data_IF_733759597549
#
_entry.id   IF_733759597549
#
_cell.length_a   1.000
_cell.length_b   1.000
_cell.length_c   1.000
_cell.angle_alpha   90.00
_cell.angle_beta   90.00
_cell.angle_gamma   90.00
#
_symmetry.space_group_name_H-M   'P 1'
#
loop_
_entity.id
_entity.type
_entity.pdbx_description
1 polymer ?
#
# COMPACT_ATOMS: atom_id res chain seq x y z
N UNK A 1 -34.56 -26.14 27.77
CA UNK A 1 -33.40 -25.72 26.78
C UNK A 1 -33.03 -24.98 25.97
N UNK A 2 -34.73 -24.24 25.54
CA UNK A 2 -34.27 -22.94 24.83
C UNK A 2 -33.32 -21.81 25.63
N UNK A 3 -33.03 -21.69 26.47
CA UNK A 3 -32.54 -20.59 27.24
C UNK A 3 -31.12 -20.77 27.36
N UNK A 4 -30.52 -21.88 27.19
CA UNK A 4 -29.22 -22.49 27.43
C UNK A 4 -28.76 -22.53 26.03
N UNK A 5 -29.48 -22.74 24.90
CA UNK A 5 -29.19 -22.47 23.32
C UNK A 5 -29.19 -21.13 23.24
N UNK A 6 -29.84 -20.01 24.00
CA UNK A 6 -29.57 -18.31 23.68
C UNK A 6 -28.19 -18.44 24.31
N UNK A 7 -28.23 -18.68 25.19
CA UNK A 7 -26.47 -18.01 26.46
C UNK A 7 -25.61 -18.81 25.19
N UNK A 8 -25.39 -19.76 25.33
CA UNK A 8 -24.75 -20.77 24.00
C UNK A 8 -24.48 -19.64 22.75
N UNK A 9 -25.35 -19.10 22.26
CA UNK A 9 -25.37 -18.63 20.57
C UNK A 9 -24.50 -17.08 21.00
N UNK A 10 -25.27 -16.07 22.39
CA UNK A 10 -24.73 -14.80 22.85
C UNK A 10 -23.33 -15.30 22.89
N UNK A 11 -22.84 -16.36 24.04
CA UNK A 11 -21.29 -16.18 24.79
C UNK A 11 -20.58 -16.60 23.21
N UNK A 12 -20.78 -17.42 22.26
CA UNK A 12 -20.16 -17.74 20.78
C UNK A 12 -20.27 -16.52 20.07
N UNK A 13 -20.91 -15.28 19.65
CA UNK A 13 -20.83 -14.56 19.17
C UNK A 13 -19.73 -13.50 19.78
N UNK A 14 -19.47 -13.30 21.23
CA UNK A 14 -19.18 -12.06 22.18
C UNK A 14 -17.46 -12.87 21.92
N UNK A 15 -16.92 -14.23 22.11
CA UNK A 15 -15.99 -14.81 21.72
C UNK A 15 -15.04 -14.79 19.77
N UNK A 16 -16.54 -14.50 19.19
CA UNK A 16 -15.59 -14.62 18.05
C UNK A 16 -15.50 -13.06 17.51
N UNK A 17 -16.16 -12.05 18.08
CA UNK A 17 -15.78 -10.68 17.83
C UNK A 17 -14.53 -10.05 18.41
N UNK A 18 -13.90 -10.87 19.43
CA UNK A 18 -12.26 -10.71 19.72
C UNK A 18 -11.43 -11.34 18.22
N UNK A 19 -12.17 -11.85 17.47
CA UNK A 19 -11.43 -11.99 16.26
C UNK A 19 -11.12 -10.84 15.41
N UNK A 20 -10.58 -9.67 16.05
CA UNK A 20 -10.25 -8.20 15.16
C UNK A 20 -9.19 -8.58 14.49
N UNK A 21 -8.99 -8.94 13.33
CA UNK A 21 -7.80 -8.81 12.42
C UNK A 21 -7.34 -7.08 12.33
N UNK A 22 -6.32 -6.98 13.21
CA UNK A 22 -5.77 -5.45 13.09
C UNK A 22 -4.60 -6.01 11.60
N UNK A 23 -4.98 -5.35 10.88
CA UNK A 23 -4.18 -5.08 9.46
C UNK A 23 -3.47 -3.89 9.66
N UNK A 24 -2.18 -4.23 9.62
CA UNK A 24 -1.30 -3.25 9.85
C UNK A 24 -1.08 -2.69 8.40
N UNK A 25 -0.86 -1.31 8.33
CA UNK A 25 -1.02 -0.95 7.14
C UNK A 25 0.13 0.34 7.05
N UNK A 26 1.03 0.17 6.19
CA UNK A 26 2.56 1.33 6.25
C UNK A 26 2.38 2.27 5.32
N UNK A 27 2.36 3.45 5.87
CA UNK A 27 2.08 4.59 5.52
C UNK A 27 3.80 5.34 4.92
N UNK A 28 4.09 5.69 3.55
CA UNK A 28 5.30 6.51 3.73
C UNK A 28 4.73 8.02 2.95
N UNK A 29 5.77 8.71 3.19
CA UNK A 29 6.20 9.78 2.49
C UNK A 29 7.63 10.59 2.02
N UNK A 30 7.82 10.48 0.65
CA UNK A 30 9.16 10.38 0.02
C UNK A 30 9.52 11.47 -0.99
N UNK A 31 10.49 12.42 -0.70
CA UNK A 31 11.34 12.80 -0.98
C UNK A 31 11.75 12.07 -2.46
N UNK A 32 11.48 11.99 -3.61
CA UNK A 32 12.83 11.09 -4.79
C UNK A 32 13.75 11.85 -5.16
N UNK A 33 13.80 13.27 -5.03
CA UNK A 33 15.16 14.39 -5.27
C UNK A 33 14.91 14.50 -6.80
N UNK A 34 13.74 14.89 -7.73
CA UNK A 34 13.59 14.92 -8.65
C UNK A 34 13.21 14.17 -9.39
N UNK A 35 12.15 13.06 -9.09
CA UNK A 35 12.31 11.77 -10.21
C UNK A 35 11.72 12.05 -11.80
N UNK A 36 12.44 11.19 -12.69
CA UNK A 36 11.94 11.27 -13.70
C UNK A 36 13.57 12.25 -14.49
N UNK A 37 13.92 12.98 -13.55
CA UNK A 37 14.93 13.90 -14.41
C UNK A 37 16.45 13.45 -14.03
N UNK A 38 17.10 13.82 -14.76
CA UNK A 38 19.12 13.63 -14.48
C UNK A 38 19.19 12.30 -14.68
N UNK A 39 19.03 11.25 -15.50
CA UNK A 39 19.01 9.98 -15.98
C UNK A 39 20.04 8.77 -14.93
N UNK A 40 20.08 8.97 -13.82
CA UNK A 40 20.73 8.43 -12.45
C UNK A 40 19.94 7.70 -11.70
N UNK A 41 18.52 7.95 -11.78
CA UNK A 41 17.99 6.98 -11.19
C UNK A 41 17.44 5.40 -11.17
N UNK A 42 18.21 4.73 -10.52
CA UNK A 42 17.87 3.12 -10.48
C UNK A 42 16.27 2.75 -9.81
N UNK A 43 14.91 2.79 -11.18
CA UNK A 43 14.26 2.60 -11.08
C UNK A 43 13.90 0.88 -10.28
N UNK A 44 14.29 0.22 -10.22
CA UNK A 44 14.67 -1.34 -9.62
C UNK A 44 14.96 -0.96 -7.74
N UNK A 45 15.89 0.31 -7.70
CA UNK A 45 16.38 0.81 -6.16
C UNK A 45 14.99 1.25 -6.11
N UNK A 46 14.58 2.20 -6.26
CA UNK A 46 13.28 3.11 -6.24
C UNK A 46 11.81 1.93 -5.66
N UNK A 47 11.87 1.25 -6.44
CA UNK A 47 10.35 0.08 -6.18
C UNK A 47 11.24 -0.35 -5.06
N UNK A 48 12.39 -0.98 -4.66
CA UNK A 48 12.56 -1.60 -3.54
C UNK A 48 12.05 -0.80 -2.34
N UNK A 49 12.25 0.42 -2.26
CA UNK A 49 12.05 0.95 -1.24
C UNK A 49 10.24 1.54 -1.25
N UNK A 50 9.98 1.72 -2.04
CA UNK A 50 8.54 2.56 -2.43
C UNK A 50 8.15 1.10 -1.99
N UNK A 51 8.13 -0.24 -2.41
CA UNK A 51 7.28 -1.66 -1.99
C UNK A 51 7.29 -2.16 -0.75
N UNK A 52 7.75 -1.00 0.42
CA UNK A 52 7.69 -1.40 1.60
C UNK A 52 6.28 -0.79 2.66
N UNK A 53 5.55 -0.10 1.63
CA UNK A 53 4.66 0.52 2.28
C UNK A 53 3.46 0.14 0.66
N UNK A 54 2.39 0.21 1.73
CA UNK A 54 1.11 0.35 1.25
C UNK A 54 0.52 1.60 0.97
N UNK A 55 0.85 2.44 1.01
CA UNK A 55 0.79 3.81 0.73
C UNK A 55 1.99 4.42 0.39
N UNK A 56 2.09 4.99 -0.64
CA UNK A 56 3.16 6.41 -0.80
C UNK A 56 3.07 7.29 -1.41
N UNK A 57 3.32 8.23 -0.50
CA UNK A 57 3.15 9.95 -1.21
C UNK A 57 4.83 10.20 -1.91
N UNK A 58 4.72 10.09 -3.46
CA UNK A 58 6.04 10.40 -3.79
C UNK A 58 6.04 11.91 -4.20
N UNK A 59 6.96 12.83 -3.25
CA UNK A 59 7.32 14.25 -4.04
C UNK A 59 8.18 14.32 -4.97
N UNK A 60 8.76 15.30 -5.50
CA UNK A 60 9.42 16.30 -6.39
C UNK A 60 9.47 15.70 -8.06
N UNK A 61 8.02 14.71 -8.51
CA UNK A 61 7.69 14.07 -9.85
C UNK A 61 8.08 14.73 -10.94
N UNK A 62 9.21 14.85 -11.11
CA UNK A 62 9.21 16.09 -12.34
C UNK A 62 8.35 15.72 -13.75
N UNK A 63 8.04 14.64 -13.73
CA UNK A 63 7.68 14.12 -15.24
C UNK A 63 6.13 13.30 -14.97
N UNK A 64 5.78 12.45 -15.84
CA UNK A 64 5.14 11.60 -15.80
C UNK A 64 5.40 10.06 -15.94
N UNK A 65 6.59 10.16 -16.73
CA UNK A 65 7.06 8.93 -17.70
C UNK A 65 7.83 8.42 -16.43
N UNK A 66 8.69 9.45 -15.25
CA UNK A 66 9.19 8.53 -13.98
C UNK A 66 8.60 8.33 -13.06
N UNK A 67 6.99 8.83 -12.68
CA UNK A 67 5.92 7.77 -12.53
C UNK A 67 5.55 6.67 -12.79
N UNK A 68 5.20 6.65 -13.85
CA UNK A 68 4.43 5.24 -15.07
C UNK A 68 6.03 4.20 -15.12
N UNK A 69 7.25 4.69 -14.46
CA UNK A 69 8.40 3.57 -14.51
C UNK A 69 8.37 3.12 -12.87
N UNK A 70 8.33 4.32 -12.39
CA UNK A 70 8.42 3.27 -10.86
C UNK A 70 7.25 2.77 -10.96
N UNK A 71 6.14 3.11 -11.28
CA UNK A 71 4.25 2.15 -11.23
C UNK A 71 4.94 0.28 -11.81
N UNK A 72 5.36 0.72 -13.09
CA UNK A 72 5.56 -0.65 -13.64
C UNK A 72 7.00 -1.44 -13.34
N UNK A 73 7.73 -1.32 -12.39
CA UNK A 73 8.77 -1.75 -11.84
C UNK A 73 8.32 -2.61 -10.02
N UNK A 74 7.85 -1.54 -9.67
CA UNK A 74 6.61 -1.48 -8.50
C UNK A 74 6.35 -2.78 -8.89
N UNK A 75 5.08 -3.11 -9.51
CA UNK A 75 4.32 -3.90 -10.36
C UNK A 75 5.45 -5.51 -10.23
N UNK A 76 5.87 -5.02 -11.13
CA UNK A 76 7.08 -6.42 -11.90
C UNK A 76 7.77 -6.77 -10.07
N UNK A 77 7.48 -6.30 -9.29
CA UNK A 77 8.33 -6.58 -8.00
C UNK A 77 8.02 -6.92 -7.32
N UNK A 78 6.52 -6.93 -6.81
CA UNK A 78 5.32 -7.06 -5.71
C UNK A 78 4.37 -8.19 -6.44
N UNK A 79 4.42 -8.39 -8.06
CA UNK A 79 3.30 -8.79 -8.67
C UNK A 79 1.87 -8.78 -8.15
N UNK A 80 1.60 -7.49 -7.91
CA UNK A 80 0.49 -6.62 -7.08
C UNK A 80 -0.04 -5.59 -8.26
N UNK A 81 -1.11 -5.29 -8.40
CA UNK A 81 -1.69 -4.02 -9.33
C UNK A 81 -0.74 -2.80 -8.15
N UNK A 82 -0.23 -1.66 -9.03
CA UNK A 82 0.06 -0.44 -8.34
C UNK A 82 -1.41 0.69 -8.86
N UNK A 83 -1.87 1.43 -8.14
CA UNK A 83 -2.74 2.48 -8.17
C UNK A 83 -2.21 3.91 -8.55
N UNK A 84 -1.55 4.53 -9.27
CA UNK A 84 -1.17 5.91 -9.20
C UNK A 84 -2.46 7.33 -9.20
N UNK A 85 -2.41 7.95 -8.27
CA UNK A 85 -3.18 9.18 -8.09
C UNK A 85 -2.21 10.24 -8.71
N UNK A 86 -2.36 10.84 -9.84
CA UNK A 86 -1.59 12.12 -10.21
C UNK A 86 -2.22 13.29 -9.80
N UNK A 87 -3.70 13.46 -9.45
CA UNK A 87 -3.71 14.94 -8.55
C UNK A 87 -2.87 15.47 -7.36
N UNK A 88 -2.52 13.95 -6.19
CA UNK A 88 -2.15 14.40 -5.44
C UNK A 88 -0.28 14.20 -5.13
N UNK A 89 0.47 13.78 -6.16
CA UNK A 89 1.58 12.52 -6.39
C UNK A 89 1.63 11.53 -5.75
N UNK A 90 0.52 10.90 -5.23
CA UNK A 90 0.94 10.06 -4.46
C UNK A 90 0.27 8.39 -5.31
N UNK A 91 1.26 7.26 -4.50
CA UNK A 91 1.42 6.24 -5.09
C UNK A 91 0.56 4.73 -4.19
N UNK A 92 -0.43 4.36 -4.80
CA UNK A 92 -1.01 3.37 -3.81
C UNK A 92 -0.54 2.23 -4.41
N UNK A 93 -0.48 1.20 -3.33
CA UNK A 93 -0.37 -0.32 -3.73
C UNK A 93 -1.49 -0.62 -3.07
N UNK A 94 -2.07 -1.82 -3.39
CA UNK A 94 -2.97 -2.76 -3.03
C UNK A 94 -2.44 -3.71 -2.66
N UNK A 95 -2.12 -4.09 -1.68
CA UNK A 95 -2.47 -5.44 -0.42
C UNK A 95 -3.38 -5.96 -0.95
#
# INVERSE_FOLDING_TARGET
MKGFFRGALVAAAVLASSLTSAADLTLMSWNTMRLGQGGEKSFPALAEVAGKADLVAVQEVMNEEGLSRLEAELERRTGEQCKVDPSVKTVFQRV
#
